data_IF_127574528950
#
_entry.id   IF_127574528950
#
_cell.length_a   1.000
_cell.length_b   1.000
_cell.length_c   1.000
_cell.angle_alpha   90.00
_cell.angle_beta   90.00
_cell.angle_gamma   90.00
#
_symmetry.space_group_name_H-M   'P 1'
#
loop_
_entity.id
_entity.type
_entity.pdbx_description
1 polymer ?
#
# COMPACT_ATOMS: atom_id res chain seq x y z
N UNK A 1 0.02 -11.24 13.50
CA UNK A 1 -0.66 -10.21 13.50
C UNK A 1 0.29 -9.18 12.35
N UNK A 2 -0.40 -8.29 11.82
CA UNK A 2 0.72 -7.70 10.72
C UNK A 2 1.43 -6.40 11.24
N UNK A 3 2.67 -6.65 10.95
CA UNK A 3 3.26 -5.47 11.27
C UNK A 3 3.34 -4.45 10.37
N UNK A 4 3.46 -2.46 11.04
CA UNK A 4 2.84 -1.91 10.36
C UNK A 4 3.89 -1.80 8.96
N UNK A 5 5.38 -1.88 9.84
CA UNK A 5 6.49 -1.72 9.16
C UNK A 5 6.69 -2.37 8.02
N UNK A 6 6.41 -3.84 7.87
CA UNK A 6 5.89 -5.35 6.67
C UNK A 6 5.36 -4.11 6.00
N UNK A 7 4.06 -4.28 6.11
CA UNK A 7 2.50 -3.66 5.82
C UNK A 7 2.83 -2.50 4.59
N UNK A 8 3.62 -1.52 5.17
CA UNK A 8 4.14 -0.46 4.57
C UNK A 8 5.34 -0.59 3.45
N UNK A 9 6.02 -1.57 3.47
CA UNK A 9 7.46 -1.54 2.60
C UNK A 9 7.47 -2.40 1.76
N UNK A 10 6.42 -3.29 2.08
CA UNK A 10 5.70 -3.83 0.63
C UNK A 10 5.11 -3.10 -0.02
N UNK A 11 3.77 -2.39 0.17
CA UNK A 11 3.00 -1.45 -0.32
C UNK A 11 4.18 -0.76 -1.41
N UNK A 12 5.53 0.34 -0.47
CA UNK A 12 6.24 0.75 -1.12
C UNK A 12 6.43 0.32 -2.33
N UNK A 13 7.31 -1.13 -2.33
CA UNK A 13 8.20 -1.75 -2.85
C UNK A 13 7.26 -2.19 -4.18
N UNK A 14 5.72 -2.78 -3.92
CA UNK A 14 5.34 -3.16 -4.78
C UNK A 14 4.79 -1.62 -5.80
N UNK A 15 4.57 -0.55 -5.28
CA UNK A 15 4.30 0.47 -6.08
C UNK A 15 5.43 1.23 -6.64
N UNK A 16 6.55 1.13 -6.62
CA UNK A 16 8.15 1.33 -7.40
C UNK A 16 8.58 0.43 -8.27
N UNK A 17 8.08 -0.60 -8.04
CA UNK A 17 7.87 -1.91 -9.50
C UNK A 17 7.33 -1.37 -10.24
N UNK A 18 5.94 -0.91 -9.99
CA UNK A 18 5.25 -0.19 -11.19
C UNK A 18 5.44 0.69 -11.56
N UNK A 19 6.63 1.39 -11.30
CA UNK A 19 6.74 2.69 -11.24
C UNK A 19 5.94 3.75 -11.30
N UNK A 20 5.03 3.83 -10.24
CA UNK A 20 4.36 4.45 -9.73
C UNK A 20 4.56 5.34 -8.55
N UNK A 21 3.94 6.46 -8.31
CA UNK A 21 4.64 7.82 -7.84
C UNK A 21 3.15 7.59 -6.48
N UNK A 22 3.83 8.39 -5.23
CA UNK A 22 2.84 7.97 -4.43
C UNK A 22 1.73 9.20 -4.88
N UNK A 23 2.09 10.09 -5.40
CA UNK A 23 0.53 11.03 -6.00
C UNK A 23 0.00 10.17 -6.79
N UNK A 24 0.32 9.51 -7.62
CA UNK A 24 -0.35 8.92 -8.41
C UNK A 24 -1.25 7.66 -7.45
N UNK A 25 -0.59 6.81 -6.84
CA UNK A 25 -1.21 6.07 -6.05
C UNK A 25 -2.62 6.40 -5.35
N UNK A 26 -1.89 7.47 -4.77
CA UNK A 26 -2.86 8.31 -3.44
C UNK A 26 -3.78 8.59 -4.42
N UNK A 27 -3.81 9.61 -5.05
CA UNK A 27 -5.30 10.14 -6.01
C UNK A 27 -6.03 8.95 -6.28
N UNK A 28 -5.65 7.56 -7.02
CA UNK A 28 -6.31 6.36 -7.64
C UNK A 28 -6.87 6.07 -6.39
N UNK A 29 -6.65 5.57 -5.39
CA UNK A 29 -6.60 5.01 -3.76
C UNK A 29 -7.65 6.42 -2.81
N UNK A 30 -8.05 7.41 -3.56
CA UNK A 30 -9.12 8.41 -2.95
C UNK A 30 -8.64 8.51 -1.90
N UNK A 31 -7.11 8.46 -1.65
CA UNK A 31 -6.61 9.19 0.38
C UNK A 31 -5.38 9.85 0.13
N UNK A 32 -5.37 10.80 1.31
CA UNK A 32 -4.19 11.71 0.94
C UNK A 32 -2.98 11.06 0.50
N UNK A 33 -1.84 11.96 -0.34
CA UNK A 33 -0.57 11.53 -0.44
C UNK A 33 -0.09 11.65 1.46
N UNK A 34 -0.54 12.24 1.86
CA UNK A 34 0.53 12.36 2.99
C UNK A 34 -0.17 11.24 4.41
N UNK A 35 -1.27 10.80 3.85
CA UNK A 35 -1.88 9.11 4.41
C UNK A 35 -0.65 8.29 4.09
N UNK A 36 -0.87 8.33 2.73
CA UNK A 36 -0.12 6.65 2.08
C UNK A 36 1.63 6.80 2.32
N UNK A 37 2.19 8.42 2.19
CA UNK A 37 3.36 8.46 2.84
C UNK A 37 3.50 7.63 4.29
N UNK A 38 2.42 8.11 5.31
CA UNK A 38 2.50 7.31 6.42
C UNK A 38 2.75 6.18 6.64
N UNK A 39 1.55 5.67 5.84
CA UNK A 39 1.82 3.92 5.60
C UNK A 39 2.79 3.33 5.26
N UNK A 40 3.68 3.65 4.19
CA UNK A 40 4.50 3.01 3.42
C UNK A 40 5.81 3.62 4.29
N UNK A 41 5.79 4.50 5.29
CA UNK A 41 6.86 4.51 6.54
C UNK A 41 6.71 3.58 7.62
N UNK A 42 5.67 2.52 7.72
CA UNK A 42 4.82 2.40 9.01
C UNK A 42 4.23 2.67 10.09
N UNK A 43 4.01 4.10 9.84
CA UNK A 43 3.44 4.57 11.26
C UNK A 43 2.10 4.41 11.20
N UNK A 44 1.57 4.08 10.13
CA UNK A 44 -0.19 4.10 10.00
C UNK A 44 -0.57 2.57 9.63
N UNK A 45 -0.83 1.34 10.12
CA UNK A 45 -1.31 0.75 9.15
C UNK A 45 -3.22 0.88 8.72
N UNK A 46 -3.19 0.75 7.38
CA UNK A 46 -4.58 0.77 6.56
C UNK A 46 -5.70 0.18 6.56
N UNK A 47 -6.79 0.87 7.35
CA UNK A 47 -8.40 0.19 7.23
C UNK A 47 -8.35 -0.99 6.23
N UNK A 48 -9.03 -1.55 6.04
CA UNK A 48 -9.35 -2.79 4.74
C UNK A 48 -9.77 -2.50 4.01
N UNK A 49 -10.57 -1.24 3.97
CA UNK A 49 -11.06 -0.45 2.75
C UNK A 49 -9.74 0.14 2.23
N UNK A 50 -9.30 0.79 2.77
CA UNK A 50 -7.75 1.75 2.34
C UNK A 50 -6.92 1.04 1.78
N UNK A 51 -6.29 -0.67 2.50
CA UNK A 51 -6.16 -1.42 1.66
C UNK A 51 -5.98 -2.07 0.65
N UNK A 52 -7.71 -2.29 0.41
CA UNK A 52 -8.24 -2.79 -1.35
C UNK A 52 -7.37 -1.74 -2.13
N UNK A 53 -8.08 -0.80 -1.47
CA UNK A 53 -8.24 0.69 -2.83
C UNK A 53 -6.78 0.80 -3.17
N UNK A 54 -5.61 1.09 -2.42
CA UNK A 54 -4.40 1.35 -2.73
C UNK A 54 -3.73 -0.31 -3.65
N UNK A 55 -4.39 -1.54 -3.50
CA UNK A 55 -4.34 -2.56 -4.20
C UNK A 55 -4.97 -2.50 -5.48
N UNK A 56 -5.69 -1.55 -5.73
CA UNK A 56 -6.84 -1.71 -6.87
C UNK A 56 -5.93 -0.85 -7.64
N UNK A 57 -5.49 0.11 -7.11
CA UNK A 57 -4.26 1.16 -7.53
C UNK A 57 -2.75 1.00 -8.36
N UNK A 58 -2.27 0.33 -7.71
CA UNK A 58 -1.11 -0.97 -8.08
C UNK A 58 -1.84 -1.69 -9.09
N UNK A 59 -3.02 -2.56 -9.69
CA UNK A 59 -3.64 -3.15 -10.72
C UNK A 59 -2.93 -4.49 -10.19
N UNK A 60 -3.61 -4.51 -8.77
CA UNK A 60 -3.44 -6.32 -8.10
C UNK A 60 -4.52 -6.36 -7.16
N UNK A 61 -4.89 -7.68 -7.33
CA UNK A 61 -5.64 -8.10 -6.63
C UNK A 61 -5.14 -7.96 -5.04
N UNK A 62 -5.76 -7.17 -4.38
CA UNK A 62 -6.13 -7.02 -2.61
C UNK A 62 -5.33 -8.62 -1.88
N UNK A 63 -5.72 -9.48 -2.32
CA UNK A 63 -5.32 -10.74 -1.80
C UNK A 63 -3.80 -10.98 -2.22
N UNK A 64 -3.53 -10.57 -3.56
CA UNK A 64 -2.30 -10.76 -4.09
C UNK A 64 -1.30 -10.02 -3.06
N UNK A 65 -1.71 -8.12 -3.18
CA UNK A 65 -0.72 -7.95 -2.03
C UNK A 65 -0.39 -8.40 -1.02
N UNK A 66 -1.48 -8.96 0.07
CA UNK A 66 -1.47 -10.10 0.53
C UNK A 66 -0.39 -11.18 0.97
N UNK A 67 -0.47 -11.48 -0.09
CA UNK A 67 0.44 -12.76 -0.15
C UNK A 67 1.75 -12.24 -0.28
N UNK A 68 1.92 -11.26 -0.84
CA UNK A 68 3.15 -10.57 -0.56
C UNK A 68 3.63 -10.01 0.96
N UNK A 69 2.81 -9.62 1.55
CA UNK A 69 2.89 -8.86 2.73
C UNK A 69 3.37 -10.43 4.21
N UNK A 70 2.38 -11.35 3.29
CA UNK A 70 2.42 -12.48 4.21
C UNK A 70 3.85 -13.51 3.84
N UNK A 71 4.65 -13.14 2.62
CA UNK A 71 5.97 -14.36 2.12
C UNK A 71 6.97 -13.24 2.95
N UNK A 72 7.08 -11.97 3.76
CA UNK A 72 8.20 -11.30 4.33
C UNK A 72 8.73 -11.94 5.49
#
# INVERSE_FOLDING_TARGET
>A
MLDAKVVGSVLQRLREERGLSQEIVSGLAGIGRTHLSAIERGERKPTLETFYRIGEALHMRPSAVLAEIEAE
#
